data_IF_377483223847
#
_entry.id   IF_377483223847
#
_cell.length_a   1.000
_cell.length_b   1.000
_cell.length_c   1.000
_cell.angle_alpha   90.00
_cell.angle_beta   90.00
_cell.angle_gamma   90.00
#
_symmetry.space_group_name_H-M   'P 1'
#
loop_
_entity.id
_entity.type
_entity.pdbx_description
1 polymer ?
#
# COMPACT_ATOMS: atom_id res chain seq x y z
N UNK A 1 1.91 13.44 16.14
CA UNK A 1 2.86 12.96 14.92
C UNK A 1 2.73 11.72 15.16
N UNK A 2 2.60 10.98 14.02
CA UNK A 2 2.23 9.25 13.89
C UNK A 2 3.43 8.78 14.09
N UNK A 3 3.37 7.71 14.96
CA UNK A 3 4.43 7.15 15.76
C UNK A 3 5.16 6.04 14.22
N UNK A 4 6.52 6.14 14.03
CA UNK A 4 7.15 5.48 12.80
C UNK A 4 6.86 3.98 12.67
N UNK A 5 6.83 3.21 11.78
CA UNK A 5 6.96 1.60 11.61
C UNK A 5 8.18 1.49 11.92
N UNK A 6 8.41 0.67 12.86
CA UNK A 6 9.55 0.15 13.08
C UNK A 6 10.20 -1.22 12.62
N UNK A 7 11.18 -1.25 11.79
CA UNK A 7 11.75 -2.32 11.35
C UNK A 7 13.15 -2.84 11.59
N UNK A 8 13.67 -3.90 11.84
CA UNK A 8 14.83 -4.50 12.82
C UNK A 8 15.21 -5.74 11.74
N UNK A 9 16.16 -5.38 11.18
CA UNK A 9 17.23 -6.13 10.06
C UNK A 9 18.16 -7.05 11.38
N UNK A 10 18.37 -7.94 11.53
CA UNK A 10 19.40 -8.54 11.93
C UNK A 10 20.16 -9.11 10.92
N UNK A 11 21.71 -8.61 10.88
CA UNK A 11 22.52 -9.37 10.23
C UNK A 11 23.26 -10.34 10.47
N UNK A 12 23.61 -11.07 9.71
CA UNK A 12 24.57 -11.99 10.20
C UNK A 12 26.23 -11.28 10.54
N UNK A 13 26.51 -10.53 11.78
CA UNK A 13 27.75 -10.33 12.22
C UNK A 13 27.06 -10.54 13.78
N UNK A 14 28.42 -10.18 14.46
CA UNK A 14 28.75 -9.97 15.61
C UNK A 14 29.09 -11.21 16.55
N UNK A 15 29.10 -11.00 17.65
CA UNK A 15 29.65 -11.82 18.95
C UNK A 15 28.86 -12.30 20.12
N UNK A 16 29.36 -13.73 20.20
CA UNK A 16 28.66 -14.10 21.64
C UNK A 16 29.99 -14.82 22.09
N UNK A 17 30.33 -14.66 23.25
CA UNK A 17 31.39 -15.52 24.09
C UNK A 17 32.45 -15.74 23.22
N UNK A 18 33.13 -17.14 22.89
CA UNK A 18 33.72 -17.61 22.13
C UNK A 18 33.57 -17.39 20.87
N UNK A 19 32.83 -17.26 20.52
CA UNK A 19 32.21 -17.36 18.80
C UNK A 19 32.09 -15.74 18.59
N UNK A 20 32.08 -16.01 17.25
CA UNK A 20 32.22 -14.69 16.26
C UNK A 20 32.04 -14.58 14.79
N UNK A 21 31.42 -14.14 13.89
CA UNK A 21 31.04 -13.78 12.78
C UNK A 21 32.43 -13.39 12.20
N UNK A 22 32.84 -14.14 11.40
CA UNK A 22 34.46 -13.50 10.61
C UNK A 22 34.16 -13.27 8.86
N UNK A 23 33.13 -13.93 8.85
CA UNK A 23 32.79 -13.70 7.17
C UNK A 23 32.03 -13.23 6.56
N UNK A 24 31.85 -12.40 5.71
CA UNK A 24 30.87 -11.25 5.03
C UNK A 24 29.63 -11.71 4.07
N UNK A 25 28.53 -11.44 4.60
CA UNK A 25 27.17 -11.95 4.27
C UNK A 25 27.00 -10.98 3.43
N UNK A 26 26.64 -11.49 1.70
CA UNK A 26 26.51 -11.21 0.45
C UNK A 26 24.90 -10.46 0.82
N UNK A 27 24.28 -11.63 1.59
CA UNK A 27 22.74 -11.38 1.43
C UNK A 27 22.33 -10.63 2.19
N UNK A 28 23.05 -10.12 3.43
CA UNK A 28 22.80 -8.93 4.58
C UNK A 28 23.09 -7.66 3.50
N UNK A 29 24.01 -7.30 2.89
CA UNK A 29 24.22 -6.09 1.84
C UNK A 29 23.12 -6.23 1.14
N UNK A 30 22.91 -6.83 0.03
CA UNK A 30 21.85 -6.78 -0.95
C UNK A 30 20.44 -6.14 -0.02
N UNK A 31 20.07 -7.01 1.11
CA UNK A 31 18.70 -6.77 2.10
C UNK A 31 19.09 -5.27 2.13
N UNK A 32 20.08 -5.07 2.46
CA UNK A 32 20.39 -3.19 3.33
C UNK A 32 20.06 -2.43 1.62
N UNK A 33 20.27 -2.71 0.99
CA UNK A 33 20.96 -1.80 -0.57
C UNK A 33 18.47 -2.06 -0.96
N UNK A 34 18.05 -3.04 -0.60
CA UNK A 34 16.84 -3.23 -1.20
C UNK A 34 15.62 -2.68 -0.29
N UNK A 35 16.00 -2.41 1.19
CA UNK A 35 15.31 -1.68 2.23
C UNK A 35 15.45 -0.05 2.12
N UNK A 36 16.76 0.10 1.60
CA UNK A 36 17.18 2.00 1.78
C UNK A 36 15.97 2.23 0.09
N UNK A 37 16.63 1.42 -0.70
CA UNK A 37 15.34 1.73 -2.18
C UNK A 37 14.11 1.77 -2.35
N UNK A 38 13.97 1.05 -0.94
CA UNK A 38 12.17 0.91 -1.18
C UNK A 38 11.73 2.23 -0.26
N UNK A 39 12.72 2.31 0.65
CA UNK A 39 12.20 3.11 1.11
C UNK A 39 12.29 4.50 1.30
N UNK A 40 12.98 4.89 -0.09
CA UNK A 40 13.18 6.25 -1.07
C UNK A 40 12.10 6.15 -2.24
N UNK A 41 11.62 5.35 -2.71
CA UNK A 41 10.60 5.33 -3.41
C UNK A 41 9.34 4.36 -3.35
N UNK A 42 9.02 3.15 -2.78
CA UNK A 42 7.70 2.56 -2.72
C UNK A 42 7.06 3.02 -1.52
N UNK A 43 7.73 3.13 -0.26
CA UNK A 43 7.38 3.66 0.83
C UNK A 43 7.70 5.11 0.96
N UNK A 44 8.01 6.09 0.43
CA UNK A 44 8.00 7.09 0.39
C UNK A 44 6.77 7.94 1.30
N UNK A 45 7.38 8.88 2.17
CA UNK A 45 6.17 9.57 2.85
C UNK A 45 5.54 8.62 4.03
N UNK A 46 6.10 7.22 4.14
CA UNK A 46 5.64 6.45 5.57
C UNK A 46 6.75 6.60 6.34
N UNK A 47 6.87 7.57 7.15
CA UNK A 47 7.81 7.46 8.83
C UNK A 47 7.96 5.92 9.21
N UNK A 48 9.12 5.36 8.82
CA UNK A 48 10.44 3.90 9.08
C UNK A 48 11.62 4.41 10.03
N UNK A 49 11.04 3.31 10.74
CA UNK A 49 12.87 3.81 11.68
C UNK A 49 13.14 2.63 11.55
N UNK A 50 14.41 2.46 11.14
CA UNK A 50 15.16 0.93 10.87
C UNK A 50 16.28 0.99 11.97
N UNK A 51 16.47 -0.31 12.85
CA UNK A 51 16.91 -0.98 13.35
C UNK A 51 18.15 -1.79 12.88
N UNK A 52 19.64 -1.69 12.88
CA UNK A 52 20.32 -2.82 12.61
C UNK A 52 20.90 -3.09 13.57
N UNK A 53 21.07 -4.54 13.76
CA UNK A 53 21.39 -5.28 15.01
C UNK A 53 22.33 -6.54 14.20
N UNK A 54 23.68 -6.79 15.26
CA UNK A 54 24.24 -8.02 14.62
C UNK A 54 23.64 -9.29 15.68
N UNK A 55 22.97 -10.06 14.55
CA UNK A 55 22.40 -11.43 14.72
C UNK A 55 23.13 -11.71 15.84
N UNK A 56 24.26 -12.41 15.94
CA UNK A 56 24.88 -13.27 16.71
C UNK A 56 24.87 -12.62 18.40
N UNK A 57 24.84 -11.56 18.13
CA UNK A 57 25.04 -10.64 19.26
C UNK A 57 23.90 -10.18 20.43
N UNK A 58 22.66 -11.11 19.11
CA UNK A 58 20.93 -10.48 19.99
C UNK A 58 20.17 -11.55 19.55
N UNK A 59 20.77 -13.04 19.31
CA UNK A 59 20.45 -14.23 18.42
C UNK A 59 18.81 -14.65 19.36
N UNK A 60 18.78 -14.15 20.47
CA UNK A 60 17.90 -14.39 21.91
C UNK A 60 16.87 -13.78 21.08
N UNK A 61 16.79 -12.38 20.36
CA UNK A 61 15.28 -11.59 19.93
C UNK A 61 14.76 -11.90 18.93
N UNK A 62 15.26 -12.40 17.83
CA UNK A 62 14.67 -12.69 16.89
C UNK A 62 14.30 -14.50 17.37
N UNK A 63 14.54 -15.18 18.03
CA UNK A 63 14.04 -16.77 18.59
C UNK A 63 13.23 -16.60 19.20
N UNK A 64 12.33 -15.11 20.16
CA UNK A 64 11.51 -15.29 20.70
C UNK A 64 10.39 -15.12 19.40
N UNK A 65 10.61 -15.24 18.53
CA UNK A 65 9.68 -14.57 17.10
C UNK A 65 9.70 -15.67 15.85
N UNK A 66 10.20 -16.87 16.25
CA UNK A 66 10.26 -17.71 16.10
C UNK A 66 11.05 -17.99 14.80
N UNK A 67 12.14 -17.63 14.47
CA UNK A 67 13.41 -17.30 13.43
C UNK A 67 14.96 -17.13 13.94
N UNK A 68 15.48 -17.86 13.44
CA UNK A 68 17.13 -18.10 13.69
C UNK A 68 18.18 -18.15 12.43
N UNK A 69 17.65 -18.21 11.37
CA UNK A 69 18.54 -17.67 10.28
C UNK A 69 19.04 -16.27 9.51
N UNK A 70 19.56 -15.55 9.99
CA UNK A 70 20.34 -14.66 9.42
C UNK A 70 20.14 -14.83 7.99
N UNK A 71 20.51 -13.61 7.11
CA UNK A 71 19.92 -12.06 7.49
C UNK A 71 18.42 -12.58 7.82
N UNK A 72 17.70 -11.94 9.13
CA UNK A 72 16.16 -11.73 9.31
C UNK A 72 15.76 -10.16 9.41
N UNK A 73 14.73 -10.23 8.99
CA UNK A 73 13.83 -9.01 9.08
C UNK A 73 12.56 -8.79 9.99
N UNK A 74 12.24 -8.35 10.37
CA UNK A 74 11.11 -8.08 10.99
C UNK A 74 10.32 -6.39 11.20
N UNK A 75 9.29 -6.37 11.04
CA UNK A 75 8.72 -5.06 10.80
C UNK A 75 7.42 -5.47 12.12
N UNK A 76 7.42 -4.35 13.12
CA UNK A 76 6.86 -4.07 13.64
C UNK A 76 6.34 -5.68 14.88
N UNK A 77 7.37 -6.41 14.99
CA UNK A 77 7.52 -7.72 15.72
C UNK A 77 6.91 -8.61 15.25
N UNK A 78 6.83 -8.84 13.69
CA UNK A 78 6.52 -9.98 13.04
C UNK A 78 7.41 -10.06 12.21
N UNK A 79 8.04 -11.38 12.09
CA UNK A 79 9.48 -11.74 10.89
C UNK A 79 8.79 -11.68 9.09
N UNK A 80 9.20 -10.79 8.58
CA UNK A 80 8.99 -10.56 6.81
C UNK A 80 9.78 -11.65 6.11
N UNK A 81 10.86 -11.82 6.67
CA UNK A 81 12.14 -12.79 5.88
C UNK A 81 13.42 -13.25 6.70
N UNK A 82 12.98 -14.46 6.34
CA UNK A 82 14.82 -15.06 7.00
C UNK A 82 15.74 -15.79 6.35
N UNK A 83 16.82 -15.58 6.03
CA UNK A 83 18.02 -16.64 5.33
C UNK A 83 18.11 -16.19 4.35
N UNK A 84 17.03 -15.33 3.85
CA UNK A 84 17.08 -15.27 1.96
C UNK A 84 17.46 -13.99 1.27
N UNK A 85 17.71 -13.21 0.50
CA UNK A 85 17.69 -12.46 -0.12
C UNK A 85 15.86 -11.64 0.51
N UNK A 86 15.88 -10.23 0.34
CA UNK A 86 14.55 -9.97 1.17
C UNK A 86 13.43 -9.89 -0.64
N UNK A 87 12.74 -10.60 -0.45
CA UNK A 87 11.38 -9.36 -1.37
C UNK A 87 11.00 -8.52 -1.03
N UNK A 88 11.09 -7.64 -2.06
CA UNK A 88 10.74 -6.00 -1.84
C UNK A 88 9.14 -5.74 -1.74
N UNK A 89 7.96 -7.01 -2.58
CA UNK A 89 7.14 -6.91 -2.53
C UNK A 89 6.59 -7.21 -1.28
N UNK A 90 6.80 -8.62 -0.80
CA UNK A 90 6.31 -8.90 0.73
C UNK A 90 6.77 -7.47 1.95
N UNK A 91 8.02 -7.12 1.80
CA UNK A 91 8.16 -5.84 2.94
C UNK A 91 6.50 -5.17 2.25
N UNK A 92 6.90 -4.51 1.12
CA UNK A 92 5.70 -3.31 0.75
C UNK A 92 4.37 -3.53 1.72
N UNK A 93 3.99 -5.06 1.06
CA UNK A 93 2.84 -5.15 2.09
C UNK A 93 2.93 -5.10 3.41
N UNK A 94 4.17 -6.05 3.69
CA UNK A 94 3.75 -6.08 5.63
C UNK A 94 4.15 -4.21 5.86
N UNK A 95 4.51 -3.62 5.28
CA UNK A 95 4.78 -2.00 5.94
C UNK A 95 3.48 -1.66 5.66
N UNK A 96 2.61 -1.53 5.04
CA UNK A 96 1.37 -0.68 4.24
C UNK A 96 0.27 -1.64 5.45
N UNK A 97 0.39 -2.95 5.32
CA UNK A 97 -0.39 -3.27 6.51
C UNK A 97 -0.90 -2.67 7.78
N UNK A 98 0.49 -2.58 8.21
CA UNK A 98 0.92 -1.60 9.79
C UNK A 98 0.50 -0.25 9.51
N UNK A 99 0.82 0.54 8.64
CA UNK A 99 0.44 1.50 8.27
C UNK A 99 -0.91 2.33 8.22
N UNK A 100 -1.77 1.04 7.70
CA UNK A 100 -3.11 1.47 6.88
C UNK A 100 -4.00 1.29 8.50
N UNK A 101 -3.33 0.36 10.00
CA UNK A 101 -4.29 0.92 11.08
C UNK A 101 -4.10 2.08 11.78
N UNK A 102 -3.14 2.29 11.28
CA UNK A 102 -2.47 3.95 11.92
C UNK A 102 -3.11 5.28 10.96
N UNK A 103 -3.27 5.46 9.71
CA UNK A 103 -3.39 6.33 8.81
C UNK A 103 -5.03 5.51 7.52
N UNK A 104 -5.29 6.83 7.77
CA UNK A 104 -6.52 6.47 6.81
C UNK A 104 -6.67 7.26 5.36
N UNK A 105 -7.14 6.98 5.03
CA UNK A 105 -6.84 7.86 3.39
C UNK A 105 -8.25 9.11 3.39
N UNK A 106 -7.38 10.00 3.20
CA UNK A 106 -7.79 11.82 2.89
C UNK A 106 -8.09 12.35 1.55
N UNK A 107 -8.80 13.22 1.63
CA UNK A 107 -8.77 13.58 0.33
C UNK A 107 -9.21 12.99 -1.00
N UNK A 108 -9.30 13.45 -2.69
CA UNK A 108 -10.10 12.59 -3.34
C UNK A 108 -8.77 11.34 -3.99
N UNK A 109 -9.09 10.47 -4.11
CA UNK A 109 -8.05 9.61 -4.63
C UNK A 109 -8.76 8.53 -5.08
N UNK A 110 -7.85 8.38 -6.22
CA UNK A 110 -8.46 6.93 -7.43
C UNK A 110 -7.67 5.95 -7.79
N UNK A 111 -7.22 5.21 -7.28
CA UNK A 111 -6.93 3.83 -7.72
C UNK A 111 -7.73 3.36 -9.02
N UNK A 112 -6.18 3.06 -9.79
CA UNK A 112 -6.98 2.80 -11.32
C UNK A 112 -5.93 1.90 -11.73
N UNK A 113 -5.44 1.43 -13.44
CA UNK A 113 -4.92 1.40 -14.15
C UNK A 113 -4.71 2.01 -15.08
N UNK A 114 -3.52 2.26 -16.42
CA UNK A 114 -3.01 3.24 -17.38
C UNK A 114 -4.46 2.60 -18.60
N UNK A 115 -4.51 1.07 -18.49
CA UNK A 115 -5.41 0.25 -19.70
C UNK A 115 -6.65 0.32 -19.45
N UNK A 116 -7.67 0.85 -18.07
CA UNK A 116 -8.60 0.44 -17.88
C UNK A 116 -9.62 1.31 -18.14
N UNK A 117 -10.41 1.21 -19.43
CA UNK A 117 -11.66 1.87 -19.96
C UNK A 117 -12.21 2.79 -18.80
N UNK A 118 -12.62 1.92 -17.60
CA UNK A 118 -13.40 2.72 -16.90
C UNK A 118 -12.58 3.82 -15.89
N UNK A 119 -11.22 3.43 -15.82
CA UNK A 119 -11.24 4.63 -14.85
C UNK A 119 -10.72 5.81 -15.79
N UNK A 120 -10.63 5.58 -16.82
CA UNK A 120 -10.33 6.76 -17.80
C UNK A 120 -11.74 7.52 -17.89
N UNK A 121 -13.44 6.48 -18.15
CA UNK A 121 -14.35 7.58 -17.92
C UNK A 121 -14.73 7.86 -16.15
N UNK A 122 -13.92 7.68 -15.44
CA UNK A 122 -14.04 7.99 -13.63
C UNK A 122 -13.09 9.26 -13.92
N UNK A 123 -11.83 8.96 -14.61
CA UNK A 123 -11.38 10.27 -14.17
C UNK A 123 -11.77 11.65 -15.25
N UNK A 124 -12.22 11.57 -16.06
CA UNK A 124 -13.32 12.44 -16.95
C UNK A 124 -14.18 13.01 -16.57
N UNK A 125 -15.19 12.28 -15.89
CA UNK A 125 -16.36 12.54 -14.30
C UNK A 125 -15.61 13.53 -13.92
N UNK A 126 -14.75 13.35 -13.10
CA UNK A 126 -14.03 14.29 -12.01
C UNK A 126 -13.43 15.50 -12.95
N UNK A 127 -12.94 15.01 -13.70
CA UNK A 127 -12.16 16.65 -14.83
C UNK A 127 -13.51 17.37 -14.92
N UNK A 128 -14.52 16.89 -15.47
CA UNK A 128 -15.25 17.29 -15.93
C UNK A 128 -16.25 18.46 -14.94
N UNK A 129 -16.79 17.55 -13.57
CA UNK A 129 -16.78 18.13 -12.06
C UNK A 129 -15.97 19.10 -11.17
N UNK A 130 -14.81 19.60 -11.98
CA UNK A 130 -14.10 20.43 -11.69
C UNK A 130 -13.66 19.80 -10.04
N UNK A 131 -13.44 18.42 -9.48
CA UNK A 131 -12.79 18.30 -8.73
C UNK A 131 -11.33 17.57 -8.57
N UNK A 132 -10.62 18.03 -8.06
CA UNK A 132 -8.89 17.58 -8.22
C UNK A 132 -8.75 16.11 -7.37
N UNK A 133 -8.48 15.44 -7.87
CA UNK A 133 -7.92 14.16 -7.35
C UNK A 133 -6.27 13.78 -7.47
N UNK A 134 -6.19 12.44 -6.19
CA UNK A 134 -4.82 12.37 -6.78
C UNK A 134 -5.19 10.59 -7.33
N UNK A 135 -4.17 10.88 -8.13
CA UNK A 135 -4.66 8.85 -9.24
C UNK A 135 -3.31 8.49 -8.73
N UNK A 136 -3.50 7.08 -8.39
CA UNK A 136 -2.36 5.67 -8.24
C UNK A 136 -2.56 5.11 -9.11
N UNK A 137 -1.71 4.24 -9.63
CA UNK A 137 -1.46 3.37 -11.20
C UNK A 137 -1.38 2.03 -10.16
N UNK A 138 -1.91 1.23 -9.69
CA UNK A 138 -1.85 0.22 -9.33
C UNK A 138 -1.09 -1.28 -10.02
N UNK A 139 -0.66 -0.50 -11.07
CA UNK A 139 0.02 -1.88 -11.78
C UNK A 139 1.44 -1.40 -11.66
N UNK A 140 1.62 0.05 -11.87
CA UNK A 140 2.89 0.53 -11.48
C UNK A 140 3.58 0.80 -9.89
N UNK A 141 2.90 0.96 -9.14
CA UNK A 141 2.80 1.68 -7.96
C UNK A 141 2.46 0.01 -6.53
N UNK A 142 3.25 -0.24 -6.45
CA UNK A 142 3.03 -1.81 -5.63
C UNK A 142 2.63 -1.16 -4.32
N UNK A 143 2.84 -0.07 -3.76
CA UNK A 143 2.26 0.63 -2.47
C UNK A 143 0.68 0.77 -2.74
N UNK A 144 0.15 1.44 -3.61
CA UNK A 144 -0.93 1.40 -4.32
C UNK A 144 -1.84 0.37 -4.53
N UNK A 145 -1.37 -0.47 -4.88
CA UNK A 145 -2.09 -2.14 -4.64
C UNK A 145 -2.22 -2.14 -3.64
N UNK A 146 -1.21 -2.40 -2.63
CA UNK A 146 -1.14 -3.29 -1.43
C UNK A 146 -1.81 -1.98 -0.26
N UNK A 147 -2.10 -1.04 -0.09
CA UNK A 147 -3.05 -0.03 0.00
C UNK A 147 -4.43 0.04 -0.63
N UNK A 148 -4.56 -0.17 -2.07
CA UNK A 148 -6.20 -0.26 -2.02
C UNK A 148 -6.82 -1.77 -1.74
N UNK A 149 -6.13 -2.57 -1.99
CA UNK A 149 -7.02 -3.82 -1.56
C UNK A 149 -7.24 -4.37 -0.67
N UNK A 150 -6.37 -3.80 1.26
CA UNK A 150 -7.63 -4.24 1.92
C UNK A 150 -8.44 -2.94 2.74
N UNK A 151 -8.42 -2.13 1.67
CA UNK A 151 -9.18 -0.65 2.54
C UNK A 151 -10.67 -0.76 1.52
N UNK A 152 -10.76 -1.46 0.44
CA UNK A 152 -11.80 -1.80 -0.29
C UNK A 152 -12.37 -3.07 0.54
N UNK A 153 -11.33 -4.26 0.29
CA UNK A 153 -11.88 -5.54 1.39
C UNK A 153 -12.58 -5.41 2.48
N UNK A 154 -12.11 -4.27 3.25
CA UNK A 154 -12.91 -4.24 4.86
C UNK A 154 -14.27 -3.34 4.41
N UNK A 155 -14.26 -3.09 3.50
CA UNK A 155 -15.77 -2.03 3.01
C UNK A 155 -17.10 -3.33 2.69
N UNK A 156 -16.42 -4.03 1.15
CA UNK A 156 -17.11 -4.75 0.16
C UNK A 156 -17.38 -6.32 0.53
N UNK A 157 -16.53 -6.78 1.62
CA UNK A 157 -16.32 -8.34 2.22
C UNK A 157 -14.72 -9.17 1.59
N UNK A 158 -14.09 -9.74 2.60
CA UNK A 158 -12.94 -10.74 1.86
C UNK A 158 -13.15 -11.59 0.84
N UNK A 159 -14.65 -12.19 0.36
CA UNK A 159 -14.87 -12.96 -0.73
C UNK A 159 -15.31 -12.48 -1.89
N UNK A 160 -15.34 -10.46 -2.04
CA UNK A 160 -15.92 -10.33 -3.38
C UNK A 160 -14.78 -9.74 -3.73
N UNK A 161 -14.79 -9.88 -5.35
CA UNK A 161 -13.07 -9.62 -6.04
C UNK A 161 -13.26 -7.96 -6.01
N UNK A 162 -11.71 -7.47 -5.88
CA UNK A 162 -11.88 -6.01 -6.00
C UNK A 162 -11.12 -5.65 -7.15
N UNK A 163 -11.95 -4.86 -7.94
CA UNK A 163 -11.98 -4.63 -9.31
C UNK A 163 -11.50 -2.96 -9.30
N UNK A 164 -10.83 -2.34 -10.61
CA UNK A 164 -10.49 -0.87 -10.80
C UNK A 164 -11.34 -0.24 -11.57
N UNK A 165 -12.00 1.41 -11.93
CA UNK A 165 -11.49 1.76 -10.53
C UNK A 165 -11.77 1.70 -9.32
N UNK A 166 -11.36 2.29 -7.75
CA UNK A 166 -11.48 2.63 -6.57
C UNK A 166 -11.36 4.12 -6.29
N UNK A 167 -12.76 4.70 -5.50
CA UNK A 167 -12.60 6.08 -5.72
C UNK A 167 -12.96 6.36 -4.38
N UNK A 168 -12.44 7.21 -3.87
CA UNK A 168 -12.36 7.72 -2.55
C UNK A 168 -12.54 9.76 -2.81
N UNK A 169 -14.14 10.02 -2.42
CA UNK A 169 -13.90 11.98 -2.07
C UNK A 169 -13.64 11.75 -0.52
N UNK A 170 -13.61 12.86 -0.53
CA UNK A 170 -13.31 13.69 0.87
C UNK A 170 -12.38 12.73 1.76
N UNK A 171 -11.89 12.10 1.95
CA UNK A 171 -11.75 10.54 2.31
C UNK A 171 -13.00 9.62 2.73
N UNK A 172 -14.02 9.95 2.17
CA UNK A 172 -15.47 8.72 1.93
C UNK A 172 -15.44 7.65 0.86
N UNK A 173 -15.47 6.57 0.91
CA UNK A 173 -15.28 5.21 0.10
C UNK A 173 -16.39 5.56 -0.83
N UNK A 174 -16.17 5.76 -2.25
CA UNK A 174 -17.70 6.19 -3.16
C UNK A 174 -17.29 4.42 -4.15
N UNK A 175 -16.45 4.05 -4.51
CA UNK A 175 -16.22 2.76 -4.68
C UNK A 175 -16.22 3.48 -6.96
N UNK A 176 -17.28 2.07 -7.80
CA UNK A 176 -16.65 2.43 -8.72
C UNK A 176 -16.68 3.69 -9.96
N UNK A 177 -16.49 3.56 -11.24
CA UNK A 177 -16.88 4.51 -11.69
C UNK A 177 -17.96 4.67 -12.17
N UNK A 178 -19.31 3.66 -12.29
CA UNK A 178 -20.60 4.00 -11.93
C UNK A 178 -21.33 3.84 -10.80
N UNK A 179 -20.84 3.81 -9.71
CA UNK A 179 -21.15 4.39 -8.63
C UNK A 179 -20.89 5.89 -8.29
N UNK A 180 -19.31 6.77 -8.77
CA UNK A 180 -18.95 7.60 -8.99
C UNK A 180 -19.90 8.86 -10.05
N UNK A 181 -20.30 7.77 -10.80
CA UNK A 181 -21.32 8.75 -11.69
C UNK A 181 -22.38 9.29 -10.99
N UNK A 182 -23.30 7.90 -10.65
CA UNK A 182 -24.69 8.46 -9.48
C UNK A 182 -24.19 9.40 -8.36
N UNK A 183 -23.31 9.25 -8.07
CA UNK A 183 -22.79 10.16 -6.65
C UNK A 183 -22.80 11.53 -7.20
N UNK A 184 -22.16 11.95 -8.46
CA UNK A 184 -21.79 13.52 -8.97
C UNK A 184 -23.19 13.41 -9.65
N UNK A 185 -24.27 12.67 -10.13
CA UNK A 185 -25.39 13.21 -10.71
C UNK A 185 -26.74 13.65 -9.22
N UNK A 186 -26.47 12.50 -8.46
CA UNK A 186 -27.10 12.94 -6.77
C UNK A 186 -26.31 14.45 -6.04
N UNK A 187 -25.17 15.01 -6.72
CA UNK A 187 -24.66 16.14 -6.26
C UNK A 187 -25.41 17.25 -7.48
N UNK A 188 -25.37 17.09 -8.34
CA UNK A 188 -25.92 18.72 -9.31
C UNK A 188 -24.12 18.51 -9.61
N UNK A 189 -23.34 18.23 -10.25
CA UNK A 189 -22.44 18.01 -10.46
C UNK A 189 -21.91 17.98 -11.97
N UNK A 190 -22.75 16.95 -12.73
CA UNK A 190 -23.27 16.75 -13.66
C UNK A 190 -23.07 18.02 -15.11
N UNK A 191 -21.96 18.08 -15.46
CA UNK A 191 -21.85 19.21 -16.87
C UNK A 191 -22.72 18.61 -18.10
N UNK A 192 -23.64 17.64 -18.14
CA UNK A 192 -24.80 17.70 -19.12
C UNK A 192 -25.50 18.75 -19.95
N UNK A 193 -25.61 19.09 -20.72
CA UNK A 193 -26.41 19.64 -21.06
C UNK A 193 -27.49 19.90 -21.32
N UNK A 194 -28.55 20.82 -20.61
CA UNK A 194 -30.41 20.55 -20.89
C UNK A 194 -31.06 20.34 -21.62
N UNK A 195 -30.19 19.75 -22.62
CA UNK A 195 -30.67 19.50 -23.99
C UNK A 195 -31.63 18.52 -24.63
N UNK A 196 -31.42 16.81 -23.16
CA UNK A 196 -31.81 16.05 -23.50
C UNK A 196 -33.01 15.93 -23.56
N UNK A 197 -33.77 15.70 -24.78
CA UNK A 197 -35.60 16.17 -23.84
C UNK A 197 -35.75 14.46 -23.54
N UNK A 198 -36.20 14.19 -22.19
CA UNK A 198 -36.75 13.42 -21.90
C UNK A 198 -38.40 13.33 -22.42
N UNK A 199 -37.95 11.96 -23.29
CA UNK A 199 -39.27 10.91 -24.18
C UNK A 199 -40.31 10.55 -22.97
N UNK A 200 -41.00 11.15 -22.36
CA UNK A 200 -41.56 10.29 -21.73
C UNK A 200 -42.64 9.31 -22.64
N UNK A 201 -42.72 8.26 -22.62
CA UNK A 201 -43.57 7.29 -23.27
C UNK A 201 -45.11 7.44 -22.86
N UNK A 202 -45.84 8.50 -23.60
CA UNK A 202 -47.16 8.60 -23.61
C UNK A 202 -47.46 7.15 -24.89
N UNK A 203 -47.64 5.91 -23.58
CA UNK A 203 -48.93 5.01 -24.17
C UNK A 203 -49.64 4.59 -22.66
N UNK A 204 -51.07 5.69 -23.15
CA UNK A 204 -52.05 5.68 -22.17
C UNK A 204 -53.11 6.28 -22.95
#
# INVERSE_FOLDING_TARGET
MTQPIKITLYRWAGSWGPFKVNIPCGECTLTKDILQDTFDNELAGIPIELEVKDWLSHWWEPLKMGSWHAPILVVEGKVVSQGEALNRGVLVQSVIQQWAQRDTLQGNIVYGKATCPYCVKAKKLLDDAGIQYQYHDVVKESAALYRMIPEVKAIIGMKTPVTVPQIWLDGHYIGGADNLQAWIEAKGLSTVPDNVVNLEANHG
#
